data_IF_199710877717
#
_entry.id   IF_199710877717
#
_cell.length_a   1.000
_cell.length_b   1.000
_cell.length_c   1.000
_cell.angle_alpha   90.00
_cell.angle_beta   90.00
_cell.angle_gamma   90.00
#
_symmetry.space_group_name_H-M   'P 1'
#
loop_
_entity.id
_entity.type
_entity.pdbx_description
1 polymer ?
#
# COMPACT_ATOMS: atom_id res chain seq x y z
N UNK A 1 -2.40 -32.06 8.92
CA UNK A 1 -2.05 -30.96 9.25
C UNK A 1 -3.33 -30.02 8.71
N UNK A 2 -4.01 -29.29 9.81
CA UNK A 2 -5.08 -28.23 10.07
C UNK A 2 -4.34 -27.57 9.18
N UNK A 3 -5.00 -27.06 8.03
CA UNK A 3 -4.80 -25.56 7.47
C UNK A 3 -4.42 -24.36 8.63
N UNK A 4 -4.09 -23.24 8.70
CA UNK A 4 -4.24 -21.92 9.75
C UNK A 4 -5.19 -21.48 9.79
N UNK A 5 -5.72 -20.98 10.93
CA UNK A 5 -6.99 -20.42 10.73
C UNK A 5 -6.92 -18.95 9.77
N UNK A 6 -7.92 -18.99 9.00
CA UNK A 6 -7.91 -17.38 8.49
C UNK A 6 -8.02 -16.55 9.21
N UNK A 7 -7.03 -15.88 9.00
CA UNK A 7 -6.36 -14.25 9.66
C UNK A 7 -8.14 -13.73 9.39
N UNK A 8 -8.64 -13.54 10.86
CA UNK A 8 -9.71 -12.66 10.61
C UNK A 8 -9.50 -11.09 10.78
N UNK A 9 -9.61 -10.39 9.53
CA UNK A 9 -9.29 -8.86 9.76
C UNK A 9 -8.02 -9.40 8.51
N UNK A 10 -8.19 -8.37 7.15
CA UNK A 10 -7.19 -8.40 6.35
C UNK A 10 -6.00 -7.81 6.58
N UNK A 11 -4.61 -8.35 5.89
CA UNK A 11 -3.76 -8.10 6.38
C UNK A 11 -3.25 -6.19 6.04
N UNK A 12 -4.13 -5.56 5.27
CA UNK A 12 -3.84 -4.36 5.19
C UNK A 12 -4.72 -3.80 6.46
N UNK A 13 -3.51 -2.49 6.56
CA UNK A 13 -3.67 -1.85 7.87
C UNK A 13 -3.49 -0.30 7.83
N UNK A 14 -3.86 0.74 8.45
CA UNK A 14 -3.52 1.88 8.26
C UNK A 14 -1.56 2.27 8.80
N UNK A 15 -1.77 1.28 9.47
CA UNK A 15 0.10 1.70 10.39
C UNK A 15 0.74 0.60 9.85
N UNK A 16 0.28 -0.60 8.69
CA UNK A 16 1.39 -1.29 8.42
C UNK A 16 0.61 -2.46 7.79
N UNK A 17 1.43 -3.52 7.37
CA UNK A 17 0.75 -4.73 6.50
C UNK A 17 1.07 -5.71 7.12
N UNK A 18 0.44 -6.75 7.83
CA UNK A 18 0.79 -7.91 7.82
C UNK A 18 1.45 -7.72 9.76
N UNK A 19 2.42 -8.36 9.70
CA UNK A 19 3.46 -8.46 10.83
C UNK A 19 4.07 -7.15 10.46
N UNK A 20 4.21 -5.88 9.82
CA UNK A 20 4.84 -5.28 9.13
C UNK A 20 4.51 -3.60 9.52
N UNK A 21 5.32 -2.72 10.52
CA UNK A 21 4.91 -1.30 10.63
C UNK A 21 5.53 -0.12 10.01
N UNK A 22 4.41 0.34 9.57
CA UNK A 22 5.49 2.04 8.80
C UNK A 22 6.39 2.54 9.39
N UNK A 23 7.86 3.01 9.41
CA UNK A 23 8.28 3.17 10.47
C UNK A 23 9.94 1.93 10.74
N UNK A 24 9.81 0.53 10.83
CA UNK A 24 10.66 -0.63 10.49
C UNK A 24 11.81 -0.28 9.62
N UNK A 25 12.56 -0.74 10.04
CA UNK A 25 14.00 -0.45 8.98
C UNK A 25 13.29 -1.87 8.15
N UNK A 26 14.48 -1.95 6.97
CA UNK A 26 14.65 -2.93 6.01
C UNK A 26 14.88 -4.22 6.39
N UNK A 27 15.47 -4.20 7.70
CA UNK A 27 16.42 -5.44 8.12
C UNK A 27 15.04 -5.80 9.36
N UNK A 28 14.22 -4.88 9.78
CA UNK A 28 13.39 -5.89 10.95
C UNK A 28 11.69 -5.60 10.04
N UNK A 29 11.98 -4.82 8.61
CA UNK A 29 10.75 -5.83 7.38
C UNK A 29 11.13 -6.97 7.15
N UNK A 30 12.58 -7.52 6.72
CA UNK A 30 12.73 -9.25 6.29
C UNK A 30 12.23 -9.83 7.58
N UNK A 31 13.16 -9.56 8.89
CA UNK A 31 13.14 -10.49 10.10
C UNK A 31 11.63 -10.80 10.54
N UNK A 32 10.89 -10.03 10.31
CA UNK A 32 9.06 -10.10 10.66
C UNK A 32 8.47 -10.52 9.90
N UNK A 33 8.66 -10.45 8.58
CA UNK A 33 7.90 -11.13 7.21
C UNK A 33 8.49 -12.69 7.10
N UNK A 34 7.45 -13.43 6.42
CA UNK A 34 7.43 -15.16 6.57
C UNK A 34 8.54 -15.49 5.92
N UNK A 35 9.21 -16.25 6.75
CA UNK A 35 10.42 -16.73 6.60
C UNK A 35 10.41 -17.99 5.33
N UNK A 36 9.28 -18.35 5.58
CA UNK A 36 8.90 -19.48 4.70
C UNK A 36 8.18 -18.78 2.82
N UNK A 37 8.21 -17.57 2.99
CA UNK A 37 7.96 -16.74 2.19
C UNK A 37 8.52 -15.45 1.83
N UNK A 38 9.91 -15.49 1.58
CA UNK A 38 11.14 -14.74 1.94
C UNK A 38 11.02 -13.42 0.75
N UNK A 39 11.19 -12.11 1.35
CA UNK A 39 11.21 -10.84 0.74
C UNK A 39 11.91 -10.75 -0.78
N UNK A 40 11.97 -10.79 -1.88
CA UNK A 40 12.24 -10.85 -2.98
C UNK A 40 12.51 -9.26 -3.24
N UNK A 41 12.97 -8.86 -4.19
CA UNK A 41 14.10 -6.96 -3.97
C UNK A 41 15.31 -6.66 -3.56
N UNK A 42 15.93 -8.17 -3.04
CA UNK A 42 17.02 -7.95 -2.38
C UNK A 42 17.98 -6.80 -2.77
N UNK A 43 18.51 -6.28 -1.98
CA UNK A 43 19.64 -5.56 -1.99
C UNK A 43 19.21 -3.99 -2.08
N UNK A 44 19.11 -3.20 -1.05
CA UNK A 44 19.33 -1.54 -1.54
C UNK A 44 20.40 -1.61 -2.79
N UNK A 45 20.22 -0.43 -3.70
CA UNK A 45 20.59 -0.40 -4.79
C UNK A 45 21.73 0.19 -4.49
N UNK A 46 23.63 -0.18 -4.62
CA UNK A 46 24.40 0.43 -4.14
C UNK A 46 24.46 1.86 -4.16
N UNK A 47 23.47 2.74 -3.29
CA UNK A 47 23.43 4.17 -3.54
C UNK A 47 22.00 4.61 -3.92
N UNK A 48 21.08 3.60 -3.80
CA UNK A 48 19.59 3.72 -3.83
C UNK A 48 18.60 4.13 -2.57
N UNK A 49 18.65 5.55 -2.40
CA UNK A 49 17.73 5.86 -1.28
C UNK A 49 16.36 5.40 -0.83
N UNK A 50 15.98 4.32 -2.45
CA UNK A 50 14.52 4.22 -2.59
C UNK A 50 14.30 3.08 -2.89
N UNK A 51 13.74 2.14 -2.73
CA UNK A 51 12.84 0.88 -3.13
C UNK A 51 12.05 -0.15 -2.90
N UNK A 52 11.77 -1.54 -3.74
CA UNK A 52 10.69 -1.88 -3.14
C UNK A 52 11.58 -3.09 -2.89
N UNK A 53 10.95 -3.97 -1.77
CA UNK A 53 10.67 -5.59 -1.35
C UNK A 53 9.36 -5.74 -1.63
N UNK A 54 8.93 -6.94 -1.93
CA UNK A 54 8.03 -7.97 -2.64
C UNK A 54 7.95 -9.52 -1.91
N UNK A 55 6.88 -10.29 -1.46
CA UNK A 55 6.12 -11.23 -1.08
C UNK A 55 6.61 -12.42 -2.18
N UNK A 56 7.94 -12.90 -1.93
CA UNK A 56 8.52 -14.10 -3.41
C UNK A 56 9.18 -13.58 -4.06
N UNK A 57 9.53 -14.33 -5.44
CA UNK A 57 10.83 -14.29 -6.33
C UNK A 57 10.66 -13.28 -7.75
N UNK A 58 9.33 -12.85 -7.56
CA UNK A 58 8.72 -12.57 -8.91
C UNK A 58 7.98 -11.00 -8.53
N UNK A 59 8.66 -10.07 -9.00
CA UNK A 59 8.19 -8.49 -8.38
C UNK A 59 6.83 -8.48 -9.11
N UNK A 60 6.32 -9.18 -10.71
CA UNK A 60 5.09 -9.06 -11.07
C UNK A 60 3.91 -9.99 -10.78
N UNK A 61 4.11 -10.74 -10.10
CA UNK A 61 2.96 -11.38 -9.39
C UNK A 61 2.79 -11.09 -8.39
N UNK A 62 3.81 -10.55 -7.43
CA UNK A 62 3.29 -10.17 -5.96
C UNK A 62 2.47 -9.32 -5.61
N UNK A 63 1.47 -9.59 -5.03
CA UNK A 63 -0.35 -9.05 -4.93
C UNK A 63 0.36 -7.91 -3.92
N UNK A 64 1.39 -7.37 -3.56
CA UNK A 64 2.12 -6.19 -2.57
C UNK A 64 2.93 -5.85 -2.87
N UNK A 65 3.65 -4.76 -2.82
CA UNK A 65 5.16 -3.81 -3.29
C UNK A 65 5.11 -3.47 -1.84
N UNK A 66 6.01 -3.31 -0.95
CA UNK A 66 7.16 -2.40 0.04
C UNK A 66 7.57 -1.51 -0.11
N UNK A 67 7.81 -0.25 0.13
CA UNK A 67 8.42 0.68 -0.42
C UNK A 67 9.26 1.36 0.78
N UNK A 68 10.64 0.88 0.79
CA UNK A 68 12.05 1.27 1.75
C UNK A 68 12.43 2.43 1.51
N UNK A 69 12.59 4.21 2.04
CA UNK A 69 13.48 4.60 1.46
C UNK A 69 14.10 5.14 3.16
N UNK A 70 15.19 5.42 2.45
CA UNK A 70 16.32 5.71 3.53
C UNK A 70 16.39 4.86 4.58
N UNK A 71 16.13 3.75 4.79
CA UNK A 71 16.37 2.54 5.15
C UNK A 71 15.14 2.22 6.26
N UNK A 72 14.12 2.74 5.72
CA UNK A 72 12.27 2.72 6.55
C UNK A 72 11.44 2.36 5.45
N UNK A 73 10.73 1.46 6.01
CA UNK A 73 9.57 0.72 5.35
C UNK A 73 8.47 2.52 5.75
N UNK A 74 8.12 2.94 4.37
CA UNK A 74 7.45 3.94 4.41
C UNK A 74 5.96 3.75 3.67
N UNK A 75 6.11 3.01 2.68
CA UNK A 75 4.19 2.87 2.08
C UNK A 75 4.43 1.31 1.95
N UNK A 76 2.93 0.87 1.62
CA UNK A 76 3.06 -0.49 0.87
C UNK A 76 1.68 -0.22 -0.23
N UNK A 77 1.64 -0.97 -1.49
CA UNK A 77 1.06 -0.60 -2.71
C UNK A 77 0.46 -2.16 -2.60
N UNK A 78 -0.94 -2.15 -2.87
CA UNK A 78 -1.35 -2.88 -3.69
C UNK A 78 -1.37 -3.36 -4.82
N UNK A 79 -1.30 -4.18 -5.47
CA UNK A 79 -0.74 -4.69 -6.86
C UNK A 79 -2.03 -5.81 -6.98
N UNK A 80 -2.96 -6.23 -6.12
CA UNK A 80 -3.83 -7.11 -6.22
C UNK A 80 -5.35 -6.90 -6.12
N UNK A 81 -6.52 -6.82 -7.03
CA UNK A 81 -8.06 -7.11 -6.56
C UNK A 81 -8.44 -8.00 -5.65
N UNK A 82 -7.39 -8.79 -5.32
CA UNK A 82 -7.63 -9.76 -4.03
C UNK A 82 -7.63 -9.18 -2.67
N UNK A 83 -6.62 -8.14 -2.44
CA UNK A 83 -6.28 -7.02 -1.82
C UNK A 83 -7.64 -6.14 -0.92
N UNK A 84 -7.92 -6.46 0.03
CA UNK A 84 -8.90 -5.61 0.89
C UNK A 84 -8.44 -4.04 1.50
N UNK A 85 -8.53 -3.03 0.95
CA UNK A 85 -7.74 -1.70 1.46
C UNK A 85 -8.44 -1.66 3.32
N UNK A 86 -8.15 -1.32 3.91
CA UNK A 86 -8.27 -0.40 5.28
C UNK A 86 -9.89 0.18 5.26
N UNK A 87 -10.45 -0.47 6.28
CA UNK A 87 -11.62 0.21 5.91
C UNK A 87 -12.55 0.09 4.55
N UNK A 88 -12.33 -1.02 3.75
CA UNK A 88 -12.94 -1.34 2.95
C UNK A 88 -12.57 -0.70 1.50
N UNK A 89 -12.33 -1.46 0.15
CA UNK A 89 -12.15 -1.03 -0.94
C UNK A 89 -11.26 -2.03 -1.89
N UNK A 90 -11.95 -2.36 -3.23
CA UNK A 90 -10.72 -3.22 -3.67
C UNK A 90 -10.51 -2.29 -5.09
N UNK A 91 -9.29 -2.84 -5.81
CA UNK A 91 -9.22 -2.96 -7.56
C UNK A 91 -10.51 -3.02 -8.17
N UNK A 92 -10.99 -2.05 -9.28
CA UNK A 92 -11.98 -2.00 -9.83
C UNK A 92 -13.36 -1.51 -9.29
N UNK A 93 -13.31 -1.24 -7.72
CA UNK A 93 -14.16 -0.79 -7.44
C UNK A 93 -14.58 1.11 -8.12
N UNK A 94 -15.83 1.34 -7.86
CA UNK A 94 -16.57 2.90 -8.14
C UNK A 94 -15.48 4.13 -7.23
N UNK A 95 -15.18 4.58 -7.88
CA UNK A 95 -14.79 6.12 -6.91
C UNK A 95 -15.72 6.21 -6.24
N UNK A 96 -17.48 6.39 -6.79
CA UNK A 96 -18.26 6.49 -5.75
C UNK A 96 -18.71 5.35 -4.85
N UNK A 97 -18.60 4.26 -4.80
CA UNK A 97 -18.16 3.44 -4.01
C UNK A 97 -17.27 3.88 -3.00
N UNK A 98 -16.16 4.30 -3.02
CA UNK A 98 -15.05 4.41 -2.27
C UNK A 98 -15.44 5.57 -1.37
N UNK A 99 -16.00 6.76 -2.16
CA UNK A 99 -16.34 8.12 -0.81
C UNK A 99 -17.58 7.70 -0.19
N UNK A 100 -18.81 6.73 -0.54
CA UNK A 100 -19.57 6.28 -0.01
C UNK A 100 -18.65 5.47 1.90
N UNK A 101 -17.86 4.90 0.99
CA UNK A 101 -17.75 3.53 1.99
C UNK A 101 -16.85 4.77 3.35
N UNK A 102 -15.98 5.85 2.68
CA UNK A 102 -15.27 6.14 3.62
C UNK A 102 -15.90 7.91 3.75
N UNK A 103 -16.73 7.82 4.04
CA UNK A 103 -17.55 9.01 4.13
C UNK A 103 -17.12 10.23 5.31
N UNK A 104 -16.47 11.51 4.85
CA UNK A 104 -16.37 12.11 5.87
C UNK A 104 -14.89 11.91 5.78
N UNK A 105 -14.38 11.18 5.43
CA UNK A 105 -12.50 11.24 5.88
C UNK A 105 -12.56 11.07 4.25
N UNK A 106 -12.64 11.26 3.26
CA UNK A 106 -12.18 11.37 1.58
C UNK A 106 -11.78 12.81 1.11
N UNK A 107 -10.55 12.75 0.77
CA UNK A 107 -10.62 14.06 0.10
C UNK A 107 -9.82 13.84 -1.02
N UNK A 108 -10.66 14.79 -2.32
CA UNK A 108 -9.98 13.96 -3.55
C UNK A 108 -9.07 15.32 -4.30
N UNK A 109 -8.32 14.43 -5.04
CA UNK A 109 -7.07 15.73 -5.45
C UNK A 109 -6.83 14.63 -6.92
N UNK A 110 -7.06 16.10 -8.08
CA UNK A 110 -6.94 15.60 -9.28
C UNK A 110 -5.00 14.84 -9.80
N UNK A 111 -5.55 13.35 -10.55
CA UNK A 111 -4.23 13.16 -10.96
C UNK A 111 -3.46 13.57 -11.96
N UNK A 112 -1.73 13.47 -11.46
CA UNK A 112 -0.82 14.26 -11.58
C UNK A 112 -0.95 14.07 -13.16
N UNK A 113 -0.96 13.19 -13.88
CA UNK A 113 -0.18 12.65 -15.07
C UNK A 113 -1.89 11.81 -16.21
N UNK A 114 -2.87 11.60 -15.45
CA UNK A 114 -4.34 11.53 -16.06
C UNK A 114 -5.35 12.11 -16.03
N UNK A 115 -5.64 12.98 -17.35
CA UNK A 115 -6.63 13.67 -17.48
C UNK A 115 -7.91 13.09 -17.53
N UNK A 116 -8.76 13.57 -16.04
CA UNK A 116 -9.86 12.91 -15.26
C UNK A 116 -9.62 11.61 -14.33
N UNK A 117 -8.19 11.49 -14.28
CA UNK A 117 -8.14 10.04 -12.91
C UNK A 117 -7.80 11.37 -12.04
N UNK A 118 -8.15 10.59 -10.44
CA UNK A 118 -7.84 11.26 -9.47
C UNK A 118 -7.25 10.51 -8.40
N UNK A 119 -6.64 10.93 -7.39
CA UNK A 119 -6.54 10.12 -6.23
C UNK A 119 -7.47 10.44 -4.96
N UNK A 120 -7.94 9.75 -4.66
CA UNK A 120 -9.00 9.46 -3.23
C UNK A 120 -8.13 9.27 -1.65
N UNK A 121 -7.71 10.13 -1.06
CA UNK A 121 -7.29 10.48 0.25
C UNK A 121 -8.30 10.01 1.53
N UNK A 122 -7.48 9.09 2.02
CA UNK A 122 -8.39 8.83 3.17
C UNK A 122 -7.44 9.28 4.24
N UNK A 123 -7.87 10.14 5.40
CA UNK A 123 -7.19 10.28 6.39
C UNK A 123 -8.09 9.59 7.50
N UNK A 124 -7.16 9.02 8.11
CA UNK A 124 -7.22 8.08 9.83
C UNK A 124 -7.89 9.38 10.16
N UNK A 125 -9.04 8.80 11.43
CA UNK A 125 -9.15 9.94 12.34
C UNK A 125 -8.15 10.20 13.18
N UNK A 126 -8.27 11.76 13.30
CA UNK A 126 -6.79 12.33 13.83
C UNK A 126 -6.33 11.19 15.05
N UNK A 127 -5.12 11.14 14.73
CA UNK A 127 -4.33 10.37 15.90
C UNK A 127 -3.63 8.51 15.42
N UNK A 128 -4.01 8.56 14.27
CA UNK A 128 -3.31 7.54 13.64
C UNK A 128 -2.65 7.98 12.65
N UNK A 129 -1.45 7.41 12.34
CA UNK A 129 -0.18 8.09 11.24
C UNK A 129 -0.86 7.42 9.88
N UNK A 130 -1.48 6.53 9.90
CA UNK A 130 -1.32 6.38 8.01
C UNK A 130 -2.50 7.33 7.11
N UNK A 131 -1.74 7.05 6.31
CA UNK A 131 -2.84 7.59 5.07
C UNK A 131 -3.28 6.76 3.75
N UNK A 132 -4.33 6.21 3.93
CA UNK A 132 -4.98 5.21 2.46
C UNK A 132 -5.08 6.24 1.09
N UNK A 133 -5.04 5.95 0.40
CA UNK A 133 -4.59 6.39 -0.97
C UNK A 133 -5.70 5.42 -2.03
N UNK A 134 -6.42 5.80 -2.94
CA UNK A 134 -6.57 4.92 -3.74
C UNK A 134 -6.34 5.89 -5.49
N UNK A 135 -6.14 4.98 -5.95
CA UNK A 135 -5.52 5.60 -7.23
C UNK A 135 -7.15 5.54 -8.27
N UNK A 136 -7.73 6.57 -8.93
CA UNK A 136 -8.82 6.29 -9.77
C UNK A 136 -8.27 6.88 -11.17
N UNK A 137 -9.14 6.16 -12.33
CA UNK A 137 -8.40 6.56 -13.68
C UNK A 137 -9.41 7.18 -14.12
N UNK A 138 -9.35 7.65 -15.55
CA UNK A 138 -10.65 8.56 -15.98
C UNK A 138 -12.22 7.85 -16.17
N UNK A 139 -12.10 6.58 -16.33
CA UNK A 139 -13.53 5.64 -16.05
C UNK A 139 -14.02 5.80 -14.49
N UNK A 140 -13.53 6.85 -13.98
CA UNK A 140 -13.97 6.67 -12.55
C UNK A 140 -13.51 5.10 -11.72
N UNK A 141 -12.91 4.10 -11.57
CA UNK A 141 -11.95 2.91 -11.26
C UNK A 141 -11.13 3.42 -10.33
N UNK A 142 -11.12 2.21 -9.12
CA UNK A 142 -9.72 2.11 -9.02
C UNK A 142 -8.79 1.38 -9.47
N UNK A 143 -7.38 1.78 -9.55
CA UNK A 143 -6.67 0.90 -10.45
C UNK A 143 -5.44 0.91 -9.59
N UNK A 144 -5.47 1.16 -8.55
CA UNK A 144 -4.69 0.78 -7.29
C UNK A 144 -5.13 1.53 -6.31
N UNK A 145 -4.09 0.78 -4.64
CA UNK A 145 -4.26 1.44 -3.52
C UNK A 145 -3.04 1.30 -2.93
N UNK A 146 -3.19 2.33 -2.00
CA UNK A 146 -1.49 2.27 -1.19
C UNK A 146 -2.06 2.90 -0.08
N UNK A 147 -0.93 2.57 1.21
CA UNK A 147 -1.13 3.18 2.24
C UNK A 147 0.37 3.86 2.94
N UNK A 148 0.71 4.72 3.76
CA UNK A 148 2.13 5.30 4.58
C UNK A 148 2.12 6.14 4.85
N UNK A 149 3.35 6.88 5.24
CA UNK A 149 3.32 8.77 5.84
C UNK A 149 3.39 9.14 4.80
N UNK A 150 3.15 10.87 5.43
CA UNK A 150 3.47 11.90 4.15
C UNK A 150 4.91 12.28 4.37
N UNK A 151 5.46 12.37 3.62
CA UNK A 151 4.89 12.63 2.17
C UNK A 151 5.32 11.76 1.61
N UNK A 152 5.48 10.30 1.57
CA UNK A 152 6.08 9.48 0.44
C UNK A 152 4.76 8.37 0.05
N UNK A 153 3.53 8.88 0.74
CA UNK A 153 2.22 8.44 0.40
C UNK A 153 1.54 9.40 -0.86
N UNK A 154 2.61 10.39 -1.07
CA UNK A 154 2.18 11.03 -2.04
C UNK A 154 2.57 11.22 -3.23
N UNK A 155 3.96 10.11 -2.83
CA UNK A 155 4.61 10.08 -4.51
C UNK A 155 3.91 9.33 -5.39
N UNK A 156 3.41 9.68 -6.75
CA UNK A 156 3.32 9.67 -8.15
C UNK A 156 3.59 8.33 -8.58
N UNK A 157 5.31 8.20 -8.15
CA UNK A 157 6.15 7.49 -9.27
C UNK A 157 6.31 6.31 -8.52
N UNK A 158 6.09 6.72 -7.22
CA UNK A 158 6.86 5.87 -6.15
C UNK A 158 8.62 6.08 -5.68
N UNK A 159 9.40 4.91 -5.94
CA UNK A 159 10.95 4.77 -5.98
C UNK A 159 11.11 4.94 -7.64
N UNK A 160 11.68 6.18 -7.84
CA UNK A 160 12.19 7.01 -9.17
C UNK A 160 13.59 7.14 -9.44
#
# INVERSE_FOLDING_TARGET
MLPPPPREGGMARLDGYGPLRVGMTAAEVEAAWDQDAPLGGGGAPTGGSCYYLFPGTDAASAPVAFMIENDTFVRYDARSDALEAPGGGHIGDSADDIRQRHAGMVESRPHKYVEGGEYLRVTGVSGQSGVLVFVVDAAGRVTGWHVGQAPQVDYVEGCS
#
